data_IF_100479764857
#
_entry.id   IF_100479764857
#
_cell.length_a   1.000
_cell.length_b   1.000
_cell.length_c   1.000
_cell.angle_alpha   90.00
_cell.angle_beta   90.00
_cell.angle_gamma   90.00
#
_symmetry.space_group_name_H-M   'P 1'
#
loop_
_entity.id
_entity.type
_entity.pdbx_description
1 polymer ?
#
# COMPACT_ATOMS: atom_id res chain seq x y z
N UNK A 1 -2.21 -12.56 -5.21
CA UNK A 1 -2.15 -11.07 -4.32
C UNK A 1 -0.51 -11.08 -4.32
N UNK A 2 0.51 -11.03 -4.43
CA UNK A 2 1.52 -10.57 -3.64
C UNK A 2 1.31 -9.45 -2.67
N UNK A 3 2.44 -9.62 -1.64
CA UNK A 3 1.74 -8.82 -0.32
C UNK A 3 2.51 -7.24 -0.18
N UNK A 4 3.34 -7.30 -1.49
CA UNK A 4 4.07 -6.24 -1.74
C UNK A 4 3.07 -4.89 -2.46
N UNK A 5 2.52 -5.85 -3.39
CA UNK A 5 1.54 -4.62 -4.56
C UNK A 5 1.11 -3.74 -3.37
N UNK A 6 0.42 -3.94 -2.33
CA UNK A 6 -0.20 -2.33 -1.32
C UNK A 6 0.72 -1.40 -1.16
N UNK A 7 2.15 -2.16 -0.63
CA UNK A 7 3.24 -1.27 -0.55
C UNK A 7 3.69 -0.42 -1.65
N UNK A 8 3.77 -0.67 -2.91
CA UNK A 8 4.11 -0.33 -4.47
C UNK A 8 2.86 1.10 -4.65
N UNK A 9 1.71 0.60 -4.49
CA UNK A 9 0.34 1.06 -4.55
C UNK A 9 0.71 2.00 -3.77
N UNK A 10 1.19 2.46 -2.66
CA UNK A 10 0.72 3.56 -1.27
C UNK A 10 1.99 4.55 -1.66
N UNK A 11 3.25 4.14 -2.07
CA UNK A 11 3.98 4.62 -2.78
C UNK A 11 3.90 5.50 -3.82
N UNK A 12 2.91 4.86 -4.48
CA UNK A 12 2.72 5.41 -6.00
C UNK A 12 1.57 6.64 -5.43
N UNK A 13 0.61 6.25 -4.42
CA UNK A 13 -0.26 7.29 -4.05
C UNK A 13 0.47 8.50 -3.45
N UNK A 14 1.20 8.26 -2.20
CA UNK A 14 1.86 9.21 -1.50
C UNK A 14 3.00 10.21 -2.21
N UNK A 15 3.63 9.45 -3.55
CA UNK A 15 4.20 10.58 -4.50
C UNK A 15 3.61 11.06 -5.35
N UNK A 16 2.60 10.57 -5.80
CA UNK A 16 1.33 11.76 -6.18
C UNK A 16 1.06 12.88 -5.66
N UNK A 17 0.62 12.59 -4.46
CA UNK A 17 -0.24 13.37 -3.28
C UNK A 17 1.15 14.64 -3.26
N UNK A 18 2.30 14.07 -3.20
CA UNK A 18 3.08 15.27 -2.62
C UNK A 18 3.86 16.04 -3.68
N UNK A 19 3.22 15.53 -4.96
CA UNK A 19 3.47 16.90 -6.28
C UNK A 19 2.50 17.37 -6.38
N UNK A 20 1.47 16.96 -5.78
CA UNK A 20 0.16 17.86 -6.19
C UNK A 20 -0.29 18.66 -5.21
N UNK A 21 -0.12 20.13 -5.94
CA UNK A 21 -0.21 21.38 -5.04
C UNK A 21 -2.08 21.66 -4.73
N UNK A 22 -2.02 21.20 -4.96
CA UNK A 22 -4.15 21.57 -4.43
C UNK A 22 -4.93 20.38 -3.18
N UNK A 23 -5.64 20.41 -2.78
CA UNK A 23 -6.55 19.67 -2.09
C UNK A 23 -7.05 19.02 -3.18
N UNK A 24 -7.13 17.41 -2.77
CA UNK A 24 -7.95 16.36 -3.94
C UNK A 24 -9.07 16.09 -3.05
N UNK A 25 -10.11 16.19 -3.83
CA UNK A 25 -11.86 15.89 -3.80
C UNK A 25 -11.85 14.77 -3.19
N UNK A 26 -13.01 13.66 -2.91
CA UNK A 26 -12.81 12.40 -2.04
C UNK A 26 -13.22 11.62 -3.68
N UNK A 27 -13.56 12.07 -4.65
CA UNK A 27 -14.03 11.01 -6.01
C UNK A 27 -12.77 11.11 -6.77
N UNK A 28 -11.81 12.15 -6.89
CA UNK A 28 -10.67 12.26 -7.41
C UNK A 28 -9.58 11.22 -6.37
N UNK A 29 -9.18 11.33 -4.90
CA UNK A 29 -8.89 10.39 -4.33
C UNK A 29 -9.35 9.51 -4.58
N UNK A 30 -10.36 9.13 -4.26
CA UNK A 30 -11.02 7.32 -4.56
C UNK A 30 -10.59 6.81 -6.02
N UNK A 31 -10.61 7.41 -7.42
CA UNK A 31 -10.15 7.34 -8.39
C UNK A 31 -8.42 7.14 -8.42
N UNK A 32 -8.13 8.14 -8.12
CA UNK A 32 -6.23 8.43 -7.70
C UNK A 32 -5.93 6.62 -6.99
N UNK A 33 -6.48 6.54 -5.98
CA UNK A 33 -6.16 5.05 -5.34
C UNK A 33 -6.58 3.69 -5.56
N UNK A 34 -7.39 3.64 -6.51
CA UNK A 34 -7.83 2.58 -7.33
C UNK A 34 -6.94 2.56 -8.77
N UNK A 35 -6.64 3.37 -9.37
CA UNK A 35 -6.04 3.55 -9.92
C UNK A 35 -4.47 3.72 -9.83
N UNK A 36 -4.01 4.07 -8.66
CA UNK A 36 -2.50 3.51 -8.07
C UNK A 36 -2.31 2.00 -7.95
N UNK A 37 -3.38 1.39 -7.53
CA UNK A 37 -3.52 -0.22 -7.09
C UNK A 37 -3.29 -0.96 -7.92
N UNK A 38 -4.21 -0.19 -9.48
CA UNK A 38 -4.64 -1.27 -10.42
C UNK A 38 -3.27 -1.08 -11.23
N UNK A 39 -2.05 -0.08 -11.30
CA UNK A 39 -1.24 0.04 -11.69
C UNK A 39 0.61 -0.39 -11.10
N UNK A 40 0.22 -0.96 -9.64
CA UNK A 40 0.99 -1.83 -8.94
C UNK A 40 0.65 -3.39 -9.16
N UNK A 41 -0.53 -3.51 -9.39
CA UNK A 41 -0.86 -4.97 -9.70
C UNK A 41 -0.50 -5.23 -11.44
N UNK A 42 -0.81 -3.91 -12.20
CA UNK A 42 -0.42 -4.23 -13.85
C UNK A 42 1.00 -4.59 -14.06
N UNK A 43 1.86 -4.31 -13.06
CA UNK A 43 3.66 -3.90 -13.59
C UNK A 43 4.02 -5.47 -12.80
N UNK A 44 3.56 -5.54 -11.65
CA UNK A 44 4.50 -6.55 -11.38
C UNK A 44 3.37 -8.27 -10.86
N UNK A 45 2.72 -8.10 -11.22
CA UNK A 45 1.84 -9.29 -11.70
C UNK A 45 1.61 -10.23 -13.28
N UNK A 46 2.92 -10.56 -13.68
CA UNK A 46 2.90 -11.41 -14.82
C UNK A 46 1.97 -12.20 -15.07
N UNK A 47 1.69 -13.26 -14.03
CA UNK A 47 1.46 -14.39 -14.28
C UNK A 47 -0.28 -14.22 -14.69
N UNK A 48 -1.01 -12.99 -14.62
CA UNK A 48 -2.43 -12.87 -14.84
C UNK A 48 -2.41 -12.56 -16.53
N UNK A 49 -1.82 -12.60 -16.80
CA UNK A 49 -1.32 -11.79 -18.59
C UNK A 49 -1.12 -13.13 -19.31
N UNK A 50 -0.50 -14.20 -18.47
CA UNK A 50 -0.72 -15.54 -19.44
C UNK A 50 -1.49 -16.88 -19.38
N UNK A 51 -2.09 -16.31 -18.67
CA UNK A 51 -3.72 -17.13 -18.63
C UNK A 51 -4.52 -16.69 -19.87
N UNK A 52 -5.34 -17.49 -20.67
CA UNK A 52 -6.23 -17.43 -21.64
C UNK A 52 -7.44 -17.43 -21.06
N UNK A 53 -8.45 -16.17 -21.25
CA UNK A 53 -9.94 -16.15 -20.40
C UNK A 53 -9.12 -15.89 -19.09
N UNK A 54 -8.34 -15.51 -18.42
CA UNK A 54 -8.20 -14.32 -17.39
C UNK A 54 -8.61 -13.24 -17.85
N UNK A 55 -9.65 -12.96 -16.80
CA UNK A 55 -10.20 -11.21 -16.80
C UNK A 55 -9.02 -10.40 -16.37
N UNK A 56 -9.21 -9.36 -17.26
CA UNK A 56 -8.18 -8.42 -17.12
C UNK A 56 -7.97 -7.36 -16.02
N UNK A 57 -7.33 -7.36 -15.39
CA UNK A 57 -6.54 -6.73 -14.01
C UNK A 57 -7.63 -5.51 -14.04
N UNK A 58 -7.32 -4.64 -14.97
CA UNK A 58 -8.36 -3.51 -15.33
C UNK A 58 -10.25 -3.67 -14.90
N UNK A 59 -10.87 -4.88 -15.72
CA UNK A 59 -12.12 -5.18 -15.53
C UNK A 59 -12.01 -5.07 -13.80
N UNK A 60 -11.62 -6.19 -13.34
CA UNK A 60 -11.54 -6.20 -11.79
C UNK A 60 -11.56 -5.41 -10.57
N UNK A 61 -10.64 -4.23 -10.96
CA UNK A 61 -10.74 -3.27 -10.93
C UNK A 61 -12.08 -2.28 -11.06
N UNK A 62 -12.42 -2.23 -11.92
CA UNK A 62 -13.31 -1.45 -12.50
C UNK A 62 -14.63 -2.26 -11.89
N UNK A 63 -14.73 -3.52 -11.60
CA UNK A 63 -16.11 -4.12 -10.87
C UNK A 63 -16.42 -4.08 -9.44
N UNK A 64 -14.62 -3.81 -8.85
CA UNK A 64 -14.52 -3.07 -7.32
C UNK A 64 -14.88 -2.10 -7.56
N UNK A 65 -15.04 -0.86 -8.51
CA UNK A 65 -15.38 0.33 -8.51
C UNK A 65 -17.05 0.60 -8.49
N UNK A 66 -17.91 -1.05 -8.37
CA UNK A 66 -18.89 -0.69 -8.49
C UNK A 66 -20.15 0.29 -9.44
N UNK A 67 -18.96 0.76 -10.35
CA UNK A 67 -19.68 1.53 -11.81
C UNK A 67 -19.41 2.71 -11.35
N UNK A 68 -18.21 3.65 -10.26
CA UNK A 68 -18.22 4.89 -9.60
C UNK A 68 -17.33 5.33 -11.32
N UNK A 69 -16.29 4.48 -11.76
CA UNK A 69 -15.63 5.42 -12.39
C UNK A 69 -15.77 4.20 -13.62
N UNK A 70 -15.30 4.77 -15.23
CA UNK A 70 -15.60 4.61 -16.38
C UNK A 70 -13.73 4.21 -16.59
N UNK A 71 -13.72 3.24 -17.57
CA UNK A 71 -12.27 2.70 -18.10
C UNK A 71 -12.00 3.97 -18.67
N UNK A 72 -11.69 4.97 -19.50
CA UNK A 72 -11.81 5.75 -20.05
C UNK A 72 -11.33 6.96 -18.40
N UNK A 73 -11.64 7.01 -17.59
CA UNK A 73 -10.83 7.86 -16.51
C UNK A 73 -9.75 6.51 -15.96
N UNK A 74 -9.78 5.98 -15.52
CA UNK A 74 -9.44 5.19 -15.20
C UNK A 74 -7.46 5.00 -16.12
N UNK A 75 -7.79 5.04 -17.47
CA UNK A 75 -6.86 5.31 -18.49
C UNK A 75 -6.07 6.71 -18.31
N UNK A 76 -6.99 8.08 -18.26
CA UNK A 76 -6.52 9.27 -18.30
C UNK A 76 -5.93 9.62 -16.31
N UNK A 77 -6.52 8.52 -15.69
CA UNK A 77 -5.78 8.64 -14.11
C UNK A 77 -4.27 7.66 -14.12
N UNK A 78 -4.17 6.92 -15.41
CA UNK A 78 -2.89 6.07 -15.18
C UNK A 78 -1.71 6.81 -16.22
N UNK A 79 -2.06 7.50 -17.41
CA UNK A 79 -1.37 8.28 -17.57
C UNK A 79 -1.15 9.63 -16.81
N UNK A 80 -2.05 10.24 -15.94
CA UNK A 80 -1.20 11.22 -15.13
C UNK A 80 -0.64 11.12 -13.64
N UNK A 81 -0.60 9.82 -13.53
CA UNK A 81 0.24 9.05 -12.40
C UNK A 81 1.39 8.70 -12.80
N UNK A 82 1.58 8.25 -14.30
CA UNK A 82 2.79 7.88 -14.77
C UNK A 82 4.13 9.41 -15.09
N UNK A 83 3.31 10.36 -15.69
CA UNK A 83 3.34 11.64 -16.12
C UNK A 83 4.36 12.19 -14.95
N UNK A 84 3.65 12.12 -12.95
CA UNK A 84 3.97 12.84 -12.69
C UNK A 84 4.98 12.29 -11.71
N UNK A 85 5.17 11.02 -11.73
CA UNK A 85 5.94 10.13 -11.14
C UNK A 85 6.91 9.72 -11.99
N UNK A 86 7.49 10.77 -12.92
CA UNK A 86 8.49 10.34 -14.49
C UNK A 86 8.47 9.31 -14.58
N UNK A 87 7.80 8.64 -14.52
CA UNK A 87 7.73 6.84 -14.83
C UNK A 87 9.11 5.63 -13.89
N UNK A 88 8.96 6.35 -12.67
CA UNK A 88 9.38 5.78 -11.78
C UNK A 88 8.39 4.83 -11.00
N UNK A 89 8.00 4.12 -11.98
CA UNK A 89 6.88 2.91 -10.92
C UNK A 89 7.34 1.44 -9.76
N UNK A 90 8.54 1.72 -10.30
CA UNK A 90 9.06 0.70 -9.20
C UNK A 90 10.06 1.31 -8.00
N UNK A 91 9.19 1.27 -7.21
CA UNK A 91 9.73 1.94 -5.67
C UNK A 91 10.62 0.72 -4.78
N UNK A 92 11.54 1.25 -4.51
CA UNK A 92 12.26 0.14 -3.23
C UNK A 92 11.32 -0.10 -2.24
N UNK A 93 10.66 -1.24 -1.93
CA UNK A 93 10.13 -1.67 -0.81
C UNK A 93 10.74 -1.94 0.55
N UNK A 94 10.05 -1.93 1.57
CA UNK A 94 10.51 -2.36 2.88
C UNK A 94 10.96 -4.00 3.16
N UNK A 95 9.54 -4.80 2.35
CA UNK A 95 9.72 -6.09 2.08
C UNK A 95 11.02 -6.82 1.02
N UNK A 96 11.35 -5.72 0.33
CA UNK A 96 12.48 -6.26 -0.61
C UNK A 96 14.15 -5.96 0.62
N UNK A 97 13.85 -5.11 1.31
CA UNK A 97 14.97 -4.54 2.25
C UNK A 97 14.93 -5.98 2.93
N UNK A 98 13.69 -6.54 3.60
CA UNK A 98 13.90 -7.45 4.83
C UNK A 98 14.25 -8.90 4.07
N UNK A 99 14.21 -8.99 2.71
CA UNK A 99 14.39 -10.68 2.29
C UNK A 99 16.20 -9.93 1.88
N UNK A 100 16.79 -8.79 1.38
CA UNK A 100 17.88 -8.88 1.64
C UNK A 100 19.48 -8.63 2.95
N UNK A 101 18.41 -8.32 3.53
CA UNK A 101 18.73 -8.02 5.08
C UNK A 101 18.91 -9.77 5.79
N UNK A 102 18.16 -10.44 5.69
CA UNK A 102 17.70 -11.68 6.16
C UNK A 102 18.80 -12.50 4.95
N UNK A 103 18.99 -12.54 4.17
CA UNK A 103 19.85 -13.38 3.05
C UNK A 103 21.37 -12.89 3.83
N UNK A 104 21.67 -11.78 3.96
CA UNK A 104 22.82 -11.43 5.09
C UNK A 104 23.12 -12.24 5.99
N UNK A 105 22.05 -12.14 6.55
CA UNK A 105 22.30 -12.64 8.45
C UNK A 105 22.43 -14.12 8.06
N UNK A 106 22.43 -14.91 6.76
CA UNK A 106 22.44 -16.27 6.28
C UNK A 106 21.06 -16.94 7.27
N UNK A 107 19.87 -16.37 7.85
CA UNK A 107 18.75 -16.53 8.67
C UNK A 107 18.17 -17.30 7.55
N UNK A 108 18.16 -18.86 7.83
CA UNK A 108 16.87 -19.30 6.83
C UNK A 108 15.64 -19.35 7.72
N UNK A 109 15.20 -18.62 8.77
CA UNK A 109 14.59 -18.86 9.90
C UNK A 109 13.30 -18.18 9.22
N UNK A 110 11.80 -19.01 8.64
CA UNK A 110 10.81 -18.90 8.08
C UNK A 110 9.97 -17.57 9.23
N UNK A 111 10.15 -17.96 10.49
CA UNK A 111 9.39 -17.69 11.36
C UNK A 111 9.67 -16.08 11.56
N UNK A 112 11.16 -15.42 11.70
CA UNK A 112 11.76 -14.34 11.74
C UNK A 112 11.56 -13.71 10.23
N UNK A 113 11.20 -14.20 9.00
CA UNK A 113 10.82 -14.01 7.49
C UNK A 113 9.52 -13.31 7.65
N UNK A 114 8.72 -13.94 8.41
CA UNK A 114 7.06 -13.72 8.59
C UNK A 114 6.84 -12.66 9.08
N UNK A 115 7.61 -12.61 10.61
CA UNK A 115 7.33 -11.59 11.69
C UNK A 115 7.65 -10.28 11.42
N UNK A 116 8.51 -10.14 10.38
CA UNK A 116 9.74 -9.27 9.78
C UNK A 116 8.90 -8.43 8.79
N UNK A 117 7.94 -9.55 7.77
CA UNK A 117 7.02 -9.15 6.68
C UNK A 117 5.56 -8.49 7.07
N UNK A 118 5.17 -9.26 8.15
CA UNK A 118 4.10 -8.96 9.09
C UNK A 118 4.28 -7.43 9.95
N UNK A 119 5.80 -6.96 10.57
CA UNK A 119 5.25 -5.66 10.67
C UNK A 119 5.65 -4.42 9.34
N UNK A 120 6.40 -4.89 8.68
CA UNK A 120 6.22 -4.47 7.41
C UNK A 120 4.88 -3.64 6.77
N UNK A 121 3.90 -5.09 6.63
CA UNK A 121 2.52 -4.61 6.39
C UNK A 121 1.57 -4.12 7.61
N UNK A 122 1.89 -4.17 8.54
CA UNK A 122 1.67 -3.01 9.61
C UNK A 122 2.19 -1.39 9.48
N UNK A 123 3.28 -1.16 8.99
CA UNK A 123 3.63 0.29 8.63
C UNK A 123 2.82 0.48 7.51
N UNK A 124 2.45 0.08 6.52
CA UNK A 124 2.08 0.78 4.98
C UNK A 124 0.17 1.21 5.92
N UNK A 125 -0.08 1.01 6.93
CA UNK A 125 -1.37 1.22 7.36
C UNK A 125 -1.34 2.42 8.47
N UNK A 126 0.01 3.21 8.65
CA UNK A 126 0.50 4.07 9.76
C UNK A 126 1.10 5.13 9.03
N UNK A 127 0.53 6.36 8.55
CA UNK A 127 1.32 6.95 8.00
C UNK A 127 2.26 8.01 8.71
N UNK A 128 2.94 7.74 10.08
CA UNK A 128 3.97 7.55 10.56
C UNK A 128 5.05 7.54 9.97
N UNK A 129 5.21 5.98 9.18
CA UNK A 129 6.28 5.97 7.90
C UNK A 129 6.48 6.53 7.07
N UNK A 130 6.01 7.16 6.25
CA UNK A 130 5.97 7.71 4.80
C UNK A 130 7.27 8.80 5.42
N UNK A 131 7.63 9.39 6.03
CA UNK A 131 8.88 10.27 5.81
C UNK A 131 9.98 9.46 6.25
N UNK A 132 10.00 7.91 6.08
CA UNK A 132 11.38 6.96 6.89
C UNK A 132 11.51 6.57 5.22
N UNK A 133 12.71 6.41 5.16
CA UNK A 133 13.28 5.58 4.06
C UNK A 133 12.97 3.77 4.32
N UNK A 134 12.73 3.26 3.28
CA UNK A 134 11.86 1.98 2.92
C UNK A 134 13.15 1.03 3.75
N UNK A 135 14.26 0.95 3.92
CA UNK A 135 15.74 0.45 4.70
C UNK A 135 15.35 0.60 6.22
N UNK A 136 14.95 1.49 6.41
CA UNK A 136 15.46 1.76 7.87
C UNK A 136 14.12 1.46 8.97
N UNK A 137 12.75 1.73 8.08
CA UNK A 137 11.59 0.44 8.41
C UNK A 137 12.04 -1.09 8.22
N UNK A 138 12.46 -1.45 7.16
CA UNK A 138 13.07 -2.75 7.41
C UNK A 138 13.64 -3.73 8.07
N UNK A 139 14.89 -2.36 8.45
CA UNK A 139 16.03 -2.49 9.82
C UNK A 139 14.94 -2.76 10.75
N UNK A 140 14.17 -1.70 11.02
CA UNK A 140 13.43 -1.43 12.02
C UNK A 140 12.42 -3.03 12.69
N UNK A 141 11.38 -3.38 11.36
CA UNK A 141 10.88 -4.52 11.73
C UNK A 141 11.27 -6.10 11.85
N UNK A 142 12.99 -5.48 11.29
CA UNK A 142 13.86 -6.76 10.88
C UNK A 142 14.35 -7.26 12.93
N UNK A 143 14.71 -6.13 13.40
CA UNK A 143 14.90 -5.92 14.52
C UNK A 143 14.02 -6.13 15.37
N UNK A 144 12.87 -5.74 15.55
CA UNK A 144 11.88 -5.79 16.32
C UNK A 144 11.61 -7.87 16.17
N UNK A 145 11.43 -8.50 15.19
CA UNK A 145 11.25 -9.47 15.04
C UNK A 145 12.29 -10.50 15.62
N UNK A 146 13.52 -10.04 15.44
CA UNK A 146 14.66 -10.94 16.83
C UNK A 146 14.45 -10.94 17.84
N UNK A 147 14.19 -9.37 18.00
CA UNK A 147 13.92 -9.46 19.94
C UNK A 147 13.08 -10.02 19.75
N UNK A 148 11.63 -10.36 19.72
CA UNK A 148 10.10 -11.07 19.82
C UNK A 148 10.71 -12.85 20.12
N UNK A 149 11.60 -13.28 18.83
CA UNK A 149 12.05 -14.83 18.93
C UNK A 149 13.07 -15.02 19.51
N UNK A 150 14.05 -14.08 19.95
CA UNK A 150 15.44 -14.45 20.23
C UNK A 150 15.74 -13.42 21.42
N UNK A 151 15.26 -13.25 22.65
CA UNK A 151 15.21 -12.06 23.40
C UNK A 151 16.68 -12.19 24.43
N UNK A 152 17.54 -13.15 24.05
CA UNK A 152 18.80 -13.76 25.17
C UNK A 152 19.97 -13.86 24.00
N UNK A 153 19.98 -13.74 22.50
CA UNK A 153 20.62 -14.27 21.70
C UNK A 153 21.77 -13.07 20.48
N UNK A 154 21.11 -11.27 20.62
CA UNK A 154 21.70 -10.60 19.75
C UNK A 154 23.08 -10.73 19.75
N UNK A 155 24.02 -11.83 20.59
CA UNK A 155 25.41 -11.91 20.23
C UNK A 155 25.95 -12.63 19.49
N UNK A 156 25.00 -13.80 18.89
CA UNK A 156 25.62 -14.59 17.64
C UNK A 156 24.88 -14.69 16.29
N UNK A 157 24.07 -13.91 16.13
CA UNK A 157 23.59 -13.35 14.66
C UNK A 157 24.55 -12.39 14.24
N UNK A 158 25.10 -12.50 13.16
CA UNK A 158 26.03 -11.78 12.15
C UNK A 158 25.54 -10.70 12.09
N UNK A 159 25.27 -9.67 13.15
CA UNK A 159 24.59 -8.46 13.16
C UNK A 159 25.98 -7.40 12.86
N UNK A 160 27.58 -7.89 12.81
CA UNK A 160 28.72 -7.10 12.68
C UNK A 160 28.46 -6.95 11.15
N UNK A 161 27.68 -8.10 10.11
CA UNK A 161 28.19 -7.55 8.81
C UNK A 161 27.03 -6.32 8.56
N UNK A 162 26.03 -6.23 9.04
CA UNK A 162 24.59 -5.81 8.57
C UNK A 162 25.30 -4.26 9.04
N UNK A 163 26.31 -3.95 9.86
CA UNK A 163 26.33 -2.84 10.74
C UNK A 163 27.03 -2.30 9.98
N UNK A 164 28.06 -2.77 9.31
CA UNK A 164 28.84 -1.83 8.10
C UNK A 164 28.32 -1.24 7.08
N UNK A 165 26.53 -1.31 6.61
CA UNK A 165 25.74 -1.43 5.56
C UNK A 165 24.79 -0.47 6.52
N UNK A 166 24.40 -0.88 7.53
CA UNK A 166 23.12 -0.15 8.40
C UNK A 166 23.65 0.67 10.05
N UNK A 167 22.89 1.99 9.82
CA UNK A 167 22.84 2.49 11.59
C UNK A 167 21.84 1.95 12.26
N UNK A 168 22.21 1.07 12.84
CA UNK A 168 21.37 0.63 13.89
C UNK A 168 20.96 1.40 14.96
N UNK A 169 22.03 2.23 14.99
CA UNK A 169 21.59 3.31 16.39
C UNK A 169 21.09 5.00 16.09
N UNK A 170 20.59 4.52 14.23
CA UNK A 170 20.09 6.15 14.05
C UNK A 170 18.67 6.49 14.75
N UNK A 171 18.72 7.56 14.64
CA UNK A 171 17.36 7.91 15.49
C UNK A 171 15.80 7.79 14.60
N UNK A 172 16.35 7.45 13.41
CA UNK A 172 15.21 7.22 12.76
C UNK A 172 14.75 5.95 12.58
N UNK A 173 15.44 4.71 13.16
CA UNK A 173 15.71 3.14 13.19
C UNK A 173 14.94 3.28 14.65
N UNK A 174 15.52 3.83 15.26
CA UNK A 174 14.86 3.50 17.03
C UNK A 174 13.26 4.01 17.10
N UNK A 175 12.98 5.42 16.46
CA UNK A 175 11.49 5.92 16.26
C UNK A 175 10.43 4.72 15.50
N UNK A 176 11.40 4.16 14.62
CA UNK A 176 10.04 2.96 13.39
C UNK A 176 10.30 2.00 13.90
N UNK A 177 11.29 1.92 15.01
CA UNK A 177 11.09 0.46 16.49
C UNK A 177 10.15 0.35 17.32
N UNK A 178 10.17 1.34 17.85
CA UNK A 178 9.36 1.85 18.92
C UNK A 178 7.69 1.60 18.63
N UNK A 179 7.67 2.79 17.30
CA UNK A 179 6.19 2.61 16.71
C UNK A 179 5.66 1.35 16.13
N UNK A 180 6.39 0.88 15.08
CA UNK A 180 5.95 -0.64 15.01
C UNK A 180 5.81 -1.47 16.28
N UNK A 181 6.53 -1.69 17.37
CA UNK A 181 5.99 -2.22 18.65
C UNK A 181 5.13 -1.68 18.86
N UNK A 182 4.51 -0.69 18.86
CA UNK A 182 3.41 -0.48 19.98
C UNK A 182 1.98 -0.81 18.44
N UNK A 183 2.32 -0.64 17.45
CA UNK A 183 1.30 -1.13 16.62
C UNK A 183 1.06 -2.38 16.25
N UNK A 184 1.99 -3.55 16.82
CA UNK A 184 2.32 -4.69 16.78
C UNK A 184 1.57 -5.46 18.18
N UNK A 185 1.46 -4.52 19.42
CA UNK A 185 1.20 -5.40 20.42
C UNK A 185 -0.73 -4.77 20.20
N UNK A 186 -1.23 -3.62 19.64
CA UNK A 186 -2.33 -3.30 19.34
C UNK A 186 -3.04 -4.16 18.30
N UNK A 187 -2.26 -5.07 17.48
CA UNK A 187 -2.87 -5.61 16.11
C UNK A 187 -2.95 -7.32 17.23
N UNK A 188 -2.37 -7.36 18.25
CA UNK A 188 -2.33 -9.04 18.85
C UNK A 188 -3.12 -8.68 19.70
N UNK A 189 -3.54 -7.44 20.31
CA UNK A 189 -4.72 -7.50 21.76
C UNK A 189 -5.96 -7.30 20.87
N UNK A 190 -6.21 -7.16 19.66
CA UNK A 190 -7.62 -7.04 19.02
C UNK A 190 -7.77 -8.74 18.49
N UNK A 191 -6.86 -9.37 18.37
CA UNK A 191 -7.39 -10.63 18.23
C UNK A 191 -7.40 -11.33 19.21
N UNK A 192 -6.73 -10.94 20.42
CA UNK A 192 -6.58 -12.05 21.51
C UNK A 192 -8.26 -11.36 22.01
N UNK A 193 -9.06 -10.86 21.68
CA UNK A 193 -10.26 -10.04 22.12
C UNK A 193 -11.79 -10.77 21.64
N UNK A 194 -11.31 -11.21 20.74
CA UNK A 194 -12.46 -12.13 19.86
C UNK A 194 -12.54 -13.46 19.99
N UNK A 195 -12.67 -13.50 21.24
CA UNK A 195 -13.99 -14.79 21.75
C UNK A 195 -14.82 -14.76 20.71
N UNK A 196 -14.65 -16.62 20.20
CA UNK A 196 -16.00 -16.90 19.52
C UNK A 196 -17.43 -16.51 20.30
N UNK A 197 -18.05 -16.20 19.70
CA UNK A 197 -19.62 -15.80 20.04
C UNK A 197 -20.17 -16.96 19.94
N UNK A 198 -20.98 -17.17 21.64
CA UNK A 198 -21.88 -18.48 21.97
C UNK A 198 -22.90 -18.78 20.65
N UNK A 199 -22.56 -19.95 19.89
CA UNK A 199 -23.65 -20.88 19.13
C UNK A 199 -24.84 -20.36 19.80
N UNK A 200 -25.70 -19.26 19.01
CA UNK A 200 -27.22 -19.47 19.44
C UNK A 200 -27.55 -20.18 18.22
N UNK A 201 -29.18 -20.64 18.55
CA UNK A 201 -29.55 -21.52 17.14
C UNK A 201 -29.88 -20.61 16.36
N UNK A 202 -29.79 -20.94 14.85
CA UNK A 202 -30.11 -20.11 13.93
C UNK A 202 -31.45 -20.66 13.73
N UNK A 203 -32.79 -20.01 13.68
CA UNK A 203 -34.10 -19.50 13.07
C UNK A 203 -33.69 -19.02 11.91
N UNK A 204 -34.11 -19.85 11.13
CA UNK A 204 -33.86 -19.37 9.32
C UNK A 204 -35.01 -18.91 9.40
N UNK A 205 -34.78 -17.25 8.75
CA UNK A 205 -35.61 -16.30 8.49
C UNK A 205 -34.68 -15.06 8.61
N UNK A 206 -34.37 -14.00 7.25
CA UNK A 206 -33.48 -13.22 7.43
C UNK A 206 -32.16 -12.83 6.81
N UNK A 207 -31.91 -13.24 5.67
CA UNK A 207 -30.57 -13.05 4.72
C UNK A 207 -31.04 -11.15 4.81
N UNK A 208 -30.16 -11.12 5.61
CA UNK A 208 -29.43 -9.30 5.00
C UNK A 208 -28.18 -9.18 5.36
N UNK A 209 -27.74 -9.53 4.05
CA UNK A 209 -26.00 -9.31 3.84
C UNK A 209 -26.43 -7.20 4.27
N UNK A 210 -25.39 -7.33 5.81
CA UNK A 210 -25.00 -5.30 6.21
C UNK A 210 -23.10 -5.66 5.86
N UNK A 211 -22.88 -4.93 4.66
CA UNK A 211 -21.84 -5.02 4.39
C UNK A 211 -21.41 -3.28 5.61
N UNK A 212 -20.13 -3.90 6.40
CA UNK A 212 -20.11 -2.54 7.36
C UNK A 212 -19.70 -0.97 6.47
N UNK A 213 -20.57 -0.35 5.54
CA UNK A 213 -20.16 0.71 5.37
C UNK A 213 -21.26 1.09 5.38
N UNK A 214 -21.77 1.81 6.11
CA UNK A 214 -23.15 2.58 5.44
C UNK A 214 -22.61 3.90 5.55
N UNK A 215 -22.37 4.83 4.51
CA UNK A 215 -22.13 6.14 4.36
C UNK A 215 -23.34 6.37 3.98
N UNK A 216 -23.85 7.80 5.27
CA UNK A 216 -25.10 8.08 4.83
C UNK A 216 -25.91 9.00 3.52
N UNK A 217 -27.00 8.33 3.53
CA UNK A 217 -27.19 9.01 2.42
C UNK A 217 -27.58 10.74 2.55
N UNK A 218 -26.98 11.56 1.59
CA UNK A 218 -27.30 13.53 1.70
C UNK A 218 -28.34 13.30 0.65
N UNK A 219 -29.65 14.27 0.63
CA UNK A 219 -30.86 13.79 -0.25
C UNK A 219 -30.58 14.55 -1.45
N UNK A 220 -31.00 14.13 -2.59
CA UNK A 220 -30.57 15.13 -3.40
C UNK A 220 -31.18 16.25 -4.05
N UNK A 221 -30.55 17.14 -4.32
CA UNK A 221 -31.02 18.45 -4.69
C UNK A 221 -30.69 18.68 -6.08
N UNK A 222 -31.25 19.32 -7.19
CA UNK A 222 -30.96 19.09 -8.03
C UNK A 222 -30.24 20.57 -8.35
N UNK A 223 -29.20 20.73 -9.19
CA UNK A 223 -29.01 21.37 -10.48
C UNK A 223 -27.86 21.14 -11.28
N UNK A 224 -28.17 21.03 -12.53
CA UNK A 224 -26.48 20.52 -13.87
C UNK A 224 -26.00 21.75 -13.85
N UNK A 225 -24.89 21.44 -13.47
CA UNK A 225 -24.47 23.18 -14.08
C UNK A 225 -23.11 22.31 -15.15
N UNK A 226 -22.89 21.95 -16.59
CA UNK A 226 -22.30 22.39 -16.89
C UNK A 226 -20.90 22.98 -17.29
N UNK A 227 -19.44 22.46 -16.88
CA UNK A 227 -18.48 22.67 -16.96
C UNK A 227 -18.17 22.76 -18.06
N UNK A 228 -18.10 23.85 -18.98
CA UNK A 228 -16.97 23.92 -20.52
C UNK A 228 -16.12 24.40 -20.10
N UNK A 229 -14.65 23.52 -20.02
CA UNK A 229 -13.44 23.81 -20.03
C UNK A 229 -12.98 24.35 -21.41
N UNK A 230 -12.84 25.80 -21.33
CA UNK A 230 -11.78 26.33 -22.45
C UNK A 230 -10.55 25.74 -22.16
N UNK A 231 -10.04 25.17 -23.66
CA UNK A 231 -8.48 24.58 -23.99
C UNK A 231 -8.61 25.57 -24.98
N UNK A 232 -7.30 26.68 -24.40
CA UNK A 232 -6.63 27.46 -25.01
C UNK A 232 -5.86 26.51 -25.89
N UNK A 233 -6.36 26.21 -27.24
CA UNK A 233 -4.95 26.17 -28.76
C UNK A 233 -4.27 27.11 -28.63
N UNK A 234 -3.27 27.07 -28.54
CA UNK A 234 -1.75 27.78 -28.59
C UNK A 234 -1.56 26.91 -29.91
N UNK A 235 -1.48 27.88 -31.18
CA UNK A 235 -0.90 27.63 -32.63
C UNK A 235 0.27 27.55 -32.01
N UNK A 236 1.02 26.81 -32.47
CA UNK A 236 2.33 26.46 -32.98
C UNK A 236 2.49 26.98 -34.75
N UNK A 237 3.00 28.40 -34.39
CA UNK A 237 3.34 28.54 -36.27
C UNK A 237 4.62 27.92 -36.31
N UNK A 238 5.09 27.04 -37.19
CA UNK A 238 6.12 26.85 -37.92
C UNK A 238 6.92 27.99 -38.67
N UNK A 239 7.94 28.53 -38.03
CA UNK A 239 8.34 29.70 -39.37
C UNK A 239 10.47 28.88 -39.14
N UNK A 240 10.76 28.40 -40.13
CA UNK A 240 12.01 27.74 -40.68
C UNK A 240 13.12 28.92 -39.96
N UNK A 241 14.51 28.16 -39.82
CA UNK A 241 15.45 28.17 -40.08
C UNK A 241 16.18 27.11 -39.37
#
# INVERSE_FOLDING_TARGET
MHREIVSIAMNHLDRYLAAFPTAVDKNLFQLLAMTCLYLAIKLNEYKHLLIPGSKSSMDTILQLSRGFFSLEQMERMEYDILQRLQWHVHPPTPQLFVKHFLFFLSSEEQEIHDLAQFMVELSVMDYFFVCYKPSEVALAALLNALDEKYPQRYGNINLPFLSHFCDFQSANVIACRERLALIYLQANDHSNSCSPLPNKPVNEAEQRTTSPVSVMAVPSSHQSQAYTHHVSEKHFNNENY
#
